data_IF_230959434991
#
_entry.id   IF_230959434991
#
_cell.length_a   1.000
_cell.length_b   1.000
_cell.length_c   1.000
_cell.angle_alpha   90.00
_cell.angle_beta   90.00
_cell.angle_gamma   90.00
#
_symmetry.space_group_name_H-M   'P 1'
#
loop_
_entity.id
_entity.type
_entity.pdbx_description
1 polymer ?
#
# COMPACT_ATOMS: atom_id res chain seq x y z
N UNK A 1 -42.79 38.76 40.91
CA UNK A 1 -43.27 38.65 39.60
C UNK A 1 -42.01 38.09 38.49
N UNK A 2 -41.84 37.18 38.78
CA UNK A 2 -40.59 36.60 37.95
C UNK A 2 -40.54 35.56 37.10
N UNK A 3 -40.14 36.09 35.96
CA UNK A 3 -40.26 36.00 34.40
C UNK A 3 -39.59 34.87 34.16
N UNK A 4 -40.01 33.28 34.10
CA UNK A 4 -39.26 32.45 33.86
C UNK A 4 -38.64 32.01 32.42
N UNK A 5 -37.49 32.68 32.02
CA UNK A 5 -37.46 32.20 30.82
C UNK A 5 -36.76 30.72 30.56
N UNK A 6 -37.72 30.07 29.67
CA UNK A 6 -38.02 28.87 29.08
C UNK A 6 -36.60 28.62 28.36
N UNK A 7 -35.60 27.84 28.52
CA UNK A 7 -34.56 27.11 27.78
C UNK A 7 -35.39 26.60 26.48
N UNK A 8 -34.99 26.83 25.45
CA UNK A 8 -35.55 26.12 24.54
C UNK A 8 -34.59 25.46 23.97
N UNK A 9 -35.04 23.87 23.90
CA UNK A 9 -33.80 22.84 23.62
C UNK A 9 -34.08 23.10 21.91
N UNK A 10 -32.87 23.32 21.75
CA UNK A 10 -32.63 22.93 20.15
C UNK A 10 -32.28 21.60 19.91
N UNK A 11 -34.11 21.32 19.75
CA UNK A 11 -33.97 20.10 18.81
C UNK A 11 -33.01 19.69 17.88
N UNK A 12 -31.93 19.00 17.59
CA UNK A 12 -31.44 18.91 16.44
C UNK A 12 -32.64 18.73 15.09
N UNK A 13 -32.06 18.83 13.77
CA UNK A 13 -32.70 18.72 12.15
C UNK A 13 -32.23 16.92 12.38
N UNK A 14 -33.46 16.30 12.46
CA UNK A 14 -33.45 14.63 12.34
C UNK A 14 -32.11 13.85 11.22
N UNK A 15 -31.88 13.01 11.06
CA UNK A 15 -31.18 12.68 10.00
C UNK A 15 -31.77 12.12 9.01
N UNK A 16 -31.07 12.44 7.10
CA UNK A 16 -32.33 12.07 6.17
C UNK A 16 -32.21 10.71 6.25
N UNK A 17 -33.61 10.06 6.06
CA UNK A 17 -34.08 8.62 5.98
C UNK A 17 -34.67 8.27 4.79
N UNK A 18 -34.26 7.29 4.24
CA UNK A 18 -35.34 6.94 2.71
C UNK A 18 -35.63 5.83 3.26
N UNK A 19 -36.07 4.88 2.59
CA UNK A 19 -36.95 3.38 2.58
C UNK A 19 -35.73 3.08 1.47
N UNK A 20 -35.16 1.54 2.16
CA UNK A 20 -34.55 0.49 1.43
C UNK A 20 -34.92 0.63 -0.03
N UNK A 21 -36.03 0.69 -0.21
CA UNK A 21 -36.60 0.43 -1.85
C UNK A 21 -36.30 1.67 -2.53
N UNK A 22 -35.99 2.90 -1.76
CA UNK A 22 -35.72 4.37 -2.55
C UNK A 22 -34.50 4.45 -2.88
N UNK A 23 -33.64 3.38 -2.15
CA UNK A 23 -32.16 3.87 -2.06
C UNK A 23 -31.94 3.92 -3.71
N UNK A 24 -31.22 5.20 -4.51
CA UNK A 24 -30.13 5.06 -5.96
C UNK A 24 -29.92 3.85 -6.25
N UNK A 25 -29.90 3.02 -7.13
CA UNK A 25 -29.23 2.08 -7.94
C UNK A 25 -28.40 2.60 -8.79
N UNK A 26 -28.38 3.76 -9.46
CA UNK A 26 -27.50 4.56 -10.34
C UNK A 26 -25.97 4.18 -10.08
N UNK A 27 -25.28 4.07 -8.98
CA UNK A 27 -24.49 3.36 -8.19
C UNK A 27 -24.15 1.76 -9.11
N UNK A 28 -24.91 0.79 -9.30
CA UNK A 28 -25.15 -0.35 -9.89
C UNK A 28 -24.71 -0.07 -11.59
N UNK A 29 -24.89 0.77 -12.08
CA UNK A 29 -24.55 0.93 -13.41
C UNK A 29 -23.26 1.54 -13.58
N UNK A 30 -22.10 1.70 -12.69
CA UNK A 30 -20.49 1.96 -12.67
C UNK A 30 -19.97 0.56 -12.78
N UNK A 31 -18.64 0.45 -13.56
CA UNK A 31 -17.84 -0.54 -13.24
C UNK A 31 -17.20 -1.04 -12.32
N UNK A 32 -17.55 -2.51 -11.78
CA UNK A 32 -17.03 -2.66 -10.41
C UNK A 32 -15.73 -2.05 -9.95
N UNK A 33 -14.54 -2.18 -11.44
CA UNK A 33 -13.34 -1.93 -11.14
C UNK A 33 -12.86 -0.75 -11.70
N UNK A 34 -12.19 -0.24 -11.21
CA UNK A 34 -11.42 1.21 -11.24
C UNK A 34 -10.31 0.61 -12.48
N UNK A 35 -9.47 -0.31 -11.70
CA UNK A 35 -8.41 -1.47 -12.25
C UNK A 35 -9.02 -2.56 -12.57
N UNK A 36 -9.13 -3.44 -13.34
CA UNK A 36 -9.53 -4.96 -12.95
C UNK A 36 -8.81 -5.87 -12.07
N UNK A 37 -9.64 -6.17 -11.44
CA UNK A 37 -8.81 -6.97 -10.46
C UNK A 37 -7.63 -6.79 -8.89
N UNK A 38 -7.14 -5.45 -9.45
CA UNK A 38 -6.59 -4.52 -8.73
C UNK A 38 -6.95 -3.68 -7.87
N UNK A 39 -8.19 -2.85 -8.39
CA UNK A 39 -9.22 -1.78 -7.56
C UNK A 39 -9.98 -1.72 -7.73
N UNK A 40 -10.90 -1.42 -6.97
CA UNK A 40 -12.37 -1.61 -7.55
C UNK A 40 -12.86 0.39 -7.06
N UNK A 41 -13.69 0.44 -7.97
CA UNK A 41 -14.22 2.00 -8.31
C UNK A 41 -14.40 3.14 -7.09
N UNK A 42 -13.82 3.92 -6.91
CA UNK A 42 -14.86 5.08 -5.83
C UNK A 42 -14.30 4.34 -5.00
N UNK A 43 -13.30 3.37 -4.18
CA UNK A 43 -12.38 2.28 -3.37
C UNK A 43 -11.86 3.51 -2.87
N UNK A 44 -11.64 3.63 -0.96
CA UNK A 44 -10.48 3.66 -0.19
C UNK A 44 -10.01 2.72 -0.20
N UNK A 45 -8.18 2.59 -0.32
CA UNK A 45 -7.56 1.77 -0.04
C UNK A 45 -6.36 2.27 0.28
N UNK A 46 -5.15 1.16 0.16
CA UNK A 46 -4.11 1.49 0.57
C UNK A 46 -2.56 0.31 -0.35
N UNK A 47 -1.60 0.99 -1.36
CA UNK A 47 -0.80 0.28 -1.98
C UNK A 47 0.02 0.19 -0.21
N UNK A 48 0.61 -1.25 0.43
CA UNK A 48 1.12 -1.50 0.92
C UNK A 48 2.63 -2.73 0.85
N UNK A 49 3.28 -2.17 1.57
CA UNK A 49 4.88 -2.87 1.52
C UNK A 49 6.23 -2.34 2.58
N UNK A 50 7.13 -3.58 2.73
CA UNK A 50 8.15 -2.98 3.24
C UNK A 50 8.85 -1.57 2.37
N UNK A 51 9.58 -1.09 3.24
CA UNK A 51 10.83 0.41 2.49
C UNK A 51 11.40 -0.44 0.84
N UNK A 52 11.08 0.09 0.09
CA UNK A 52 12.38 -0.30 -0.81
C UNK A 52 11.34 -1.45 -1.55
N UNK A 53 10.19 -1.72 -1.48
CA UNK A 53 8.96 -2.36 -2.56
C UNK A 53 8.96 -1.80 -3.86
N UNK A 54 9.15 -1.21 -4.23
CA UNK A 54 8.49 -0.71 -5.40
C UNK A 54 7.16 -0.08 -5.61
N UNK A 55 6.53 0.92 -4.00
CA UNK A 55 5.27 1.47 -4.00
C UNK A 55 4.53 2.06 -5.16
N UNK A 56 5.80 3.26 -4.58
CA UNK A 56 5.67 4.49 -5.61
C UNK A 56 5.57 4.29 -7.22
N UNK A 57 6.72 3.00 -7.89
CA UNK A 57 6.44 2.81 -9.19
C UNK A 57 4.71 2.11 -8.93
N UNK A 58 4.23 1.15 -8.54
CA UNK A 58 3.16 0.80 -8.64
C UNK A 58 2.01 2.03 -8.30
N UNK A 59 2.35 2.51 -7.50
CA UNK A 59 1.38 3.97 -7.48
C UNK A 59 1.37 4.86 -8.87
N UNK A 60 2.49 5.18 -9.51
CA UNK A 60 2.19 6.08 -10.83
C UNK A 60 2.19 4.57 -11.89
N UNK A 61 2.27 3.78 -12.24
CA UNK A 61 2.22 3.00 -13.06
C UNK A 61 0.71 2.97 -12.88
N UNK A 62 -0.50 2.27 -11.97
CA UNK A 62 -2.06 2.91 -11.64
C UNK A 62 -2.17 4.10 -11.79
N UNK A 63 -1.49 5.23 -12.40
CA UNK A 63 -2.38 6.63 -12.31
C UNK A 63 -1.41 7.02 -13.94
N UNK A 64 -0.25 6.44 -14.46
CA UNK A 64 -0.44 6.16 -15.89
C UNK A 64 -1.44 5.58 -16.61
N UNK A 65 -1.88 4.18 -16.06
CA UNK A 65 -2.77 3.65 -16.75
C UNK A 65 -4.65 3.78 -16.57
N UNK A 66 -4.62 4.38 -15.35
CA UNK A 66 -5.86 5.40 -15.35
C UNK A 66 -6.34 6.55 -15.80
N UNK A 67 -5.50 7.51 -16.41
CA UNK A 67 -5.02 8.64 -17.09
C UNK A 67 -5.57 8.33 -18.52
N UNK A 68 -4.58 7.46 -18.97
CA UNK A 68 -5.02 6.72 -19.83
C UNK A 68 -5.73 5.82 -20.63
N UNK A 69 -6.76 4.79 -19.87
CA UNK A 69 -7.30 4.01 -19.98
C UNK A 69 -6.04 2.72 -20.46
N UNK A 70 -4.80 2.70 -20.60
CA UNK A 70 -3.81 1.48 -20.70
C UNK A 70 -4.47 0.43 -20.16
N UNK A 71 -4.25 -0.49 -20.37
CA UNK A 71 -4.01 -1.87 -19.16
C UNK A 71 -2.98 -1.17 -18.10
N UNK A 72 -3.06 -1.45 -16.82
CA UNK A 72 -1.64 -1.53 -16.43
C UNK A 72 -1.13 -2.59 -15.76
N UNK A 73 0.11 -2.57 -15.78
CA UNK A 73 1.09 -3.29 -15.32
C UNK A 73 0.95 -4.22 -17.47
N UNK A 74 0.81 -4.00 -18.24
CA UNK A 74 0.31 -4.45 -19.60
C UNK A 74 -0.87 -5.37 -19.14
N UNK A 75 -1.74 -5.98 -18.49
CA UNK A 75 -2.52 -7.02 -18.20
C UNK A 75 -4.06 -6.54 -17.30
N UNK A 76 -4.10 -6.04 -16.67
CA UNK A 76 -5.50 -5.76 -16.00
C UNK A 76 -5.74 -4.05 -16.34
N UNK A 77 -6.93 -4.03 -17.23
CA UNK A 77 -8.27 -3.37 -18.01
C UNK A 77 -8.29 -1.82 -16.91
N UNK A 78 -8.79 -0.60 -17.43
CA UNK A 78 -9.29 0.44 -16.93
C UNK A 78 -10.19 0.49 -17.43
N UNK A 79 -11.26 0.05 -17.09
CA UNK A 79 -13.10 -0.03 -17.69
C UNK A 79 -13.52 1.43 -17.84
N UNK A 80 -13.10 2.57 -16.83
CA UNK A 80 -13.29 3.59 -17.10
C UNK A 80 -12.57 4.95 -16.52
N UNK A 81 -11.25 5.20 -17.72
CA UNK A 81 -10.56 6.20 -17.66
C UNK A 81 -10.49 7.32 -17.17
N UNK A 82 -9.57 8.26 -16.68
CA UNK A 82 -9.90 9.65 -16.68
C UNK A 82 -9.26 10.31 -15.42
N UNK A 83 -9.28 11.66 -15.27
CA UNK A 83 -8.44 12.66 -14.68
C UNK A 83 -7.88 12.15 -13.42
N UNK A 84 -6.36 12.09 -12.90
CA UNK A 84 -6.19 11.79 -11.58
C UNK A 84 -4.98 12.92 -10.99
N UNK A 85 -5.52 12.65 -9.81
CA UNK A 85 -4.45 13.79 -8.77
C UNK A 85 -3.48 13.14 -8.28
N UNK A 86 -2.27 13.35 -7.92
CA UNK A 86 -1.16 12.99 -7.24
C UNK A 86 -0.95 14.04 -5.99
N UNK A 87 -0.26 13.14 -5.20
CA UNK A 87 0.72 14.08 -4.04
C UNK A 87 1.42 13.20 -3.58
N UNK A 88 3.45 13.99 -3.91
CA UNK A 88 3.98 12.93 -3.78
C UNK A 88 5.33 13.83 -2.75
N UNK A 89 4.84 13.43 -1.64
CA UNK A 89 5.08 14.48 -0.24
C UNK A 89 7.22 13.99 -0.47
N UNK A 90 7.74 13.05 -1.03
CA UNK A 90 8.91 12.82 -0.99
C UNK A 90 10.06 12.32 -2.06
N UNK A 91 9.07 12.93 -3.44
CA UNK A 91 9.94 13.15 -4.77
C UNK A 91 9.41 14.37 -4.73
N UNK A 92 11.06 15.23 -5.40
CA UNK A 92 11.01 16.07 -6.26
C UNK A 92 10.21 15.83 -7.41
N UNK A 93 9.47 17.37 -7.78
CA UNK A 93 8.98 17.74 -9.25
C UNK A 93 9.78 16.86 -10.69
N UNK A 94 11.00 17.16 -10.50
CA UNK A 94 11.77 16.65 -11.28
C UNK A 94 11.54 15.42 -11.42
N UNK A 95 11.99 14.30 -10.47
CA UNK A 95 12.10 13.04 -10.04
C UNK A 95 10.62 12.32 -10.43
N UNK A 96 9.76 13.05 -10.20
CA UNK A 96 8.26 12.67 -10.27
C UNK A 96 7.99 12.34 -11.74
N UNK A 97 8.30 13.74 -12.39
CA UNK A 97 8.05 14.37 -14.07
C UNK A 97 9.01 12.29 -15.01
N UNK A 98 10.44 12.46 -13.99
CA UNK A 98 11.00 12.10 -15.18
C UNK A 98 9.90 10.41 -15.19
N UNK A 99 9.93 10.01 -13.84
CA UNK A 99 8.86 8.58 -13.75
C UNK A 99 7.72 8.40 -14.47
N UNK A 100 6.98 9.53 -14.34
CA UNK A 100 5.78 9.75 -15.59
C UNK A 100 6.20 10.23 -16.95
N UNK A 101 6.90 10.46 -17.37
CA UNK A 101 7.76 10.55 -18.76
C UNK A 101 7.74 8.78 -19.12
N UNK A 102 8.66 8.29 -18.42
CA UNK A 102 8.95 6.72 -18.45
C UNK A 102 7.95 5.81 -18.69
N UNK A 103 6.95 6.24 -17.96
CA UNK A 103 6.03 5.11 -17.65
C UNK A 103 4.90 5.23 -18.88
N UNK A 104 4.57 6.62 -18.94
CA UNK A 104 3.93 6.72 -20.19
C UNK A 104 4.79 6.61 -21.46
N UNK A 105 5.83 6.81 -22.18
CA UNK A 105 6.37 6.53 -22.92
C UNK A 105 6.59 4.71 -22.91
N UNK A 106 6.54 3.53 -22.05
CA UNK A 106 6.37 2.41 -22.23
C UNK A 106 4.96 2.45 -22.70
N UNK A 107 4.15 2.68 -22.33
CA UNK A 107 2.26 2.38 -22.85
C UNK A 107 2.25 3.27 -24.21
N UNK A 108 3.30 3.76 -24.64
CA UNK A 108 3.75 4.63 -26.17
C UNK A 108 2.61 5.85 -26.28
N UNK A 109 2.90 6.49 -25.12
CA UNK A 109 1.81 7.53 -24.83
C UNK A 109 3.04 9.03 -24.71
N UNK A 110 2.43 10.33 -25.02
CA UNK A 110 2.98 11.59 -24.59
C UNK A 110 2.59 11.46 -22.97
N UNK A 111 3.34 11.99 -22.49
CA UNK A 111 2.62 12.20 -20.51
C UNK A 111 1.97 13.54 -20.91
N UNK A 112 1.91 14.58 -22.34
CA UNK A 112 1.18 15.86 -22.31
C UNK A 112 0.21 15.71 -22.45
N UNK A 113 -0.27 14.27 -22.68
CA UNK A 113 -1.87 13.86 -23.58
C UNK A 113 -2.65 13.25 -22.40
N UNK A 114 -1.85 13.24 -21.15
CA UNK A 114 -2.08 12.24 -20.01
C UNK A 114 -3.11 13.32 -18.54
N UNK A 115 -4.38 13.01 -18.55
CA UNK A 115 -4.91 14.20 -17.51
C UNK A 115 -4.39 13.65 -16.18
N UNK A 116 -2.89 13.95 -15.86
CA UNK A 116 -2.42 13.91 -14.59
C UNK A 116 -2.14 15.19 -13.83
N UNK A 117 -2.50 15.25 -12.51
CA UNK A 117 -2.73 16.47 -12.09
C UNK A 117 -1.57 16.16 -10.94
N UNK A 118 -0.51 17.35 -10.62
CA UNK A 118 -0.24 16.99 -9.25
C UNK A 118 -0.03 18.42 -8.33
N UNK A 119 -0.49 17.90 -6.84
CA UNK A 119 -0.13 19.20 -6.31
C UNK A 119 1.04 19.26 -5.69
N UNK A 120 1.28 20.49 -5.95
CA UNK A 120 2.90 20.99 -6.02
C UNK A 120 3.16 22.06 -4.45
N UNK A 121 2.38 21.76 -3.35
CA UNK A 121 2.26 22.40 -2.37
C UNK A 121 3.32 22.02 -1.48
N UNK A 122 4.48 22.77 -0.76
CA UNK A 122 5.56 22.32 0.13
C UNK A 122 4.89 21.65 1.05
N UNK A 123 3.59 21.28 1.25
CA UNK A 123 3.12 20.70 2.54
C UNK A 123 1.85 20.68 2.58
N UNK A 124 1.34 18.92 2.20
CA UNK A 124 -0.21 18.63 2.65
C UNK A 124 -0.27 18.19 3.70
N UNK A 125 -1.29 18.29 4.66
CA UNK A 125 -1.71 17.43 5.87
C UNK A 125 -2.71 17.53 6.11
N UNK A 126 -3.30 16.05 6.56
CA UNK A 126 -4.54 15.81 6.49
C UNK A 126 -5.33 15.95 7.88
N UNK A 127 -3.79 15.76 9.08
CA UNK A 127 -4.70 16.85 10.23
C UNK A 127 -5.28 17.38 10.39
N UNK A 128 -4.82 18.76 9.69
CA UNK A 128 -5.10 20.15 9.68
C UNK A 128 -6.84 20.43 8.88
N UNK A 129 -7.91 21.39 9.57
CA UNK A 129 -8.61 21.50 8.63
C UNK A 129 -8.39 21.99 7.39
N UNK A 130 -7.54 23.40 7.34
CA UNK A 130 -7.47 24.05 6.34
C UNK A 130 -6.82 23.36 5.38
N UNK A 131 -5.93 22.59 5.31
CA UNK A 131 -5.62 21.84 4.27
C UNK A 131 -6.52 20.53 3.73
N UNK A 132 -7.37 20.21 4.88
CA UNK A 132 -8.55 19.38 4.31
C UNK A 132 -9.56 20.19 3.22
N UNK A 133 -9.87 21.22 3.70
CA UNK A 133 -10.40 22.31 2.89
C UNK A 133 -10.36 22.67 1.87
N UNK A 134 -8.50 22.75 1.61
CA UNK A 134 -8.02 23.09 0.45
C UNK A 134 -8.04 21.70 -0.51
N UNK A 135 -8.09 20.68 0.17
CA UNK A 135 -7.85 19.22 -0.55
C UNK A 135 -9.27 18.78 -1.17
N UNK A 136 -10.23 19.01 -0.68
CA UNK A 136 -11.91 19.21 -1.29
C UNK A 136 -12.19 20.02 -2.21
N UNK A 137 -11.76 21.39 -2.24
CA UNK A 137 -11.70 22.28 -3.39
C UNK A 137 -10.67 21.95 -4.33
N UNK A 138 -9.76 21.16 -4.25
CA UNK A 138 -8.93 20.73 -5.52
C UNK A 138 -9.91 19.88 -6.12
N UNK A 139 -10.20 18.82 -5.22
CA UNK A 139 -11.18 17.47 -5.87
C UNK A 139 -12.41 17.90 -6.63
N UNK A 140 -13.26 19.26 -6.03
CA UNK A 140 -14.05 19.23 -6.81
C UNK A 140 -13.78 20.54 -8.17
N UNK A 141 -12.95 21.01 -8.17
CA UNK A 141 -12.15 21.73 -9.58
C UNK A 141 -11.75 20.69 -10.13
N UNK A 142 -11.08 19.98 -9.99
CA UNK A 142 -10.57 18.86 -11.47
C UNK A 142 -10.93 17.39 -11.16
N UNK A 143 -11.63 16.88 -10.51
CA UNK A 143 -12.85 16.20 -10.48
C UNK A 143 -11.89 14.56 -10.83
N UNK A 144 -11.09 14.03 -10.17
CA UNK A 144 -10.71 12.96 -10.35
C UNK A 144 -11.17 11.64 -10.33
N UNK A 145 -10.90 11.01 -11.11
CA UNK A 145 -11.33 9.50 -10.50
C UNK A 145 -10.82 8.73 -9.85
N UNK A 146 -9.41 9.25 -9.62
CA UNK A 146 -8.14 8.56 -8.84
C UNK A 146 -7.57 10.08 -7.82
N UNK A 147 -7.35 9.73 -6.34
CA UNK A 147 -6.53 10.34 -5.70
C UNK A 147 -5.00 9.72 -5.11
N UNK A 148 -4.39 9.80 -5.60
CA UNK A 148 -3.06 9.38 -4.92
C UNK A 148 -2.12 10.02 -3.94
N UNK A 149 -1.78 9.45 -2.93
CA UNK A 149 -0.92 10.16 -2.05
C UNK A 149 -0.31 9.34 -1.18
N UNK A 150 1.30 9.66 -1.81
CA UNK A 150 2.51 8.92 -1.76
C UNK A 150 3.65 10.02 -0.88
N UNK A 151 3.88 9.34 0.60
CA UNK A 151 3.29 8.08 1.59
C UNK A 151 2.48 8.95 2.51
N UNK A 152 1.43 8.15 2.91
CA UNK A 152 0.74 8.16 4.62
C UNK A 152 1.33 8.72 5.76
N UNK A 153 2.36 8.47 6.06
CA UNK A 153 3.52 9.13 6.87
C UNK A 153 3.99 10.45 6.92
N UNK A 154 3.46 11.24 5.61
CA UNK A 154 3.78 12.29 5.35
C UNK A 154 3.13 13.25 5.52
N UNK A 155 1.90 12.94 5.67
CA UNK A 155 0.48 13.53 5.09
C UNK A 155 -0.19 13.95 6.42
N UNK A 156 0.13 13.98 7.94
CA UNK A 156 0.09 14.01 9.41
C UNK A 156 0.98 13.80 10.21
N UNK A 157 0.91 14.88 11.46
CA UNK A 157 1.95 14.36 12.71
C UNK A 157 0.94 13.52 13.98
N UNK A 158 0.15 12.94 13.71
CA UNK A 158 -0.22 11.80 14.30
C UNK A 158 0.38 10.32 14.62
N UNK A 159 0.09 9.84 16.02
CA UNK A 159 1.32 8.51 16.33
C UNK A 159 0.00 7.43 15.56
N UNK A 160 0.51 6.78 14.28
CA UNK A 160 0.26 5.73 13.95
C UNK A 160 -0.38 4.64 14.42
N UNK A 161 0.04 5.00 15.92
CA UNK A 161 -0.22 3.40 16.75
C UNK A 161 -1.66 3.93 17.55
N UNK A 162 -2.21 5.60 17.78
CA UNK A 162 -3.22 5.98 18.50
C UNK A 162 -4.21 5.67 17.62
N UNK A 163 -4.63 4.89 17.75
CA UNK A 163 -6.21 4.23 16.52
C UNK A 163 -7.06 5.50 16.65
N UNK A 164 -7.57 6.27 17.71
CA UNK A 164 -8.09 7.70 17.50
C UNK A 164 -7.70 8.43 16.10
N UNK A 165 -6.64 8.81 16.50
CA UNK A 165 -6.36 9.59 16.19
C UNK A 165 -6.34 9.52 14.38
N UNK A 166 -5.94 8.66 13.99
CA UNK A 166 -5.58 8.30 12.95
C UNK A 166 -7.31 7.77 12.41
N UNK A 167 -7.97 6.92 13.24
CA UNK A 167 -9.41 6.86 12.91
C UNK A 167 -10.49 8.22 12.73
N UNK A 168 -9.63 9.14 13.02
CA UNK A 168 -10.51 10.88 12.77
C UNK A 168 -9.80 10.94 10.81
N UNK A 169 -8.62 10.74 10.40
CA UNK A 169 -7.86 10.90 9.52
C UNK A 169 -8.81 10.04 8.16
N UNK A 170 -8.86 8.82 8.72
CA UNK A 170 -9.35 7.79 7.75
C UNK A 170 -10.94 8.16 7.66
N UNK A 171 -11.58 8.61 8.54
CA UNK A 171 -13.07 9.12 7.95
C UNK A 171 -13.05 10.81 7.58
N UNK A 172 -12.13 11.09 7.48
CA UNK A 172 -12.44 12.18 6.28
C UNK A 172 -12.19 12.15 5.36
N UNK A 173 -11.05 11.01 5.01
CA UNK A 173 -11.02 10.59 3.37
C UNK A 173 -12.07 9.84 3.33
N UNK A 174 -12.91 9.33 3.95
CA UNK A 174 -14.04 8.68 3.39
C UNK A 174 -14.95 9.70 3.23
N UNK A 175 -15.19 10.37 4.18
CA UNK A 175 -16.06 11.44 4.10
C UNK A 175 -16.04 11.61 2.33
N UNK A 176 -14.67 12.80 2.32
CA UNK A 176 -14.17 12.93 0.77
C UNK A 176 -14.53 11.81 -0.41
N UNK A 177 -14.36 10.85 -0.38
CA UNK A 177 -14.66 9.85 -1.45
C UNK A 177 -16.00 9.58 -1.75
N UNK A 178 -16.97 9.68 -0.30
CA UNK A 178 -18.52 9.87 -0.49
C UNK A 178 -18.71 11.40 -1.88
N UNK A 179 -18.21 12.06 -1.11
CA UNK A 179 -18.92 13.34 -1.18
C UNK A 179 -18.30 13.46 -3.31
N UNK A 180 -17.18 13.05 -3.16
CA UNK A 180 -16.32 13.18 -4.84
C UNK A 180 -16.70 12.14 -5.92
N UNK A 181 -16.71 10.87 -5.38
CA UNK A 181 -17.09 9.81 -6.16
C UNK A 181 -15.69 9.20 -6.56
N UNK A 182 -14.41 9.85 -6.16
CA UNK A 182 -12.74 9.86 -6.64
C UNK A 182 -12.59 8.14 -5.67
N UNK A 183 -11.73 7.55 -6.57
CA UNK A 183 -11.55 6.30 -5.53
C UNK A 183 -9.97 7.30 -5.06
N UNK A 184 -9.44 6.74 -3.78
CA UNK A 184 -8.17 7.40 -2.84
C UNK A 184 -7.33 6.46 -2.79
N UNK A 185 -6.06 6.36 -3.38
CA UNK A 185 -5.00 5.42 -2.69
C UNK A 185 -3.94 5.81 -1.90
N UNK A 186 -3.56 5.80 -0.94
CA UNK A 186 -2.84 6.13 0.12
C UNK A 186 -1.18 4.78 -0.36
N UNK A 187 -0.35 5.32 -0.07
CA UNK A 187 0.90 4.15 0.10
C UNK A 187 1.41 4.88 1.26
N UNK A 188 1.45 3.23 2.07
CA UNK A 188 1.83 2.94 3.42
C UNK A 188 2.92 2.01 3.54
N UNK A 189 3.50 2.42 4.43
CA UNK A 189 4.79 1.62 4.88
C UNK A 189 4.08 0.60 5.85
N UNK A 190 4.64 -0.78 5.35
CA UNK A 190 4.36 -2.09 6.12
C UNK A 190 5.42 -2.53 7.32
N UNK A 191 5.27 -2.98 8.56
CA UNK A 191 6.13 -3.81 9.41
C UNK A 191 6.86 -4.22 8.89
N UNK A 192 8.15 -4.72 9.54
CA UNK A 192 9.24 -5.48 9.14
C UNK A 192 8.72 -6.82 9.62
N UNK A 193 7.83 -7.17 10.72
CA UNK A 193 7.77 -8.49 11.19
C UNK A 193 6.89 -8.59 11.37
N UNK A 194 6.18 -8.86 10.15
CA UNK A 194 4.73 -10.08 10.39
C UNK A 194 5.26 -11.22 10.17
N UNK A 195 4.46 -12.39 10.57
CA UNK A 195 4.11 -13.90 10.82
C UNK A 195 3.80 -13.78 8.87
N UNK A 196 4.54 -14.86 8.58
CA UNK A 196 3.99 -15.43 6.98
C UNK A 196 2.46 -16.10 7.17
N UNK A 197 1.90 -16.11 7.89
CA UNK A 197 0.62 -16.92 8.58
C UNK A 197 -0.81 -15.81 8.48
N UNK A 198 -0.50 -14.74 8.28
CA UNK A 198 -1.23 -13.73 8.27
C UNK A 198 -1.50 -13.51 6.90
N UNK A 199 -3.11 -13.15 6.60
CA UNK A 199 -3.25 -12.35 5.21
C UNK A 199 -2.16 -10.90 4.71
N UNK A 200 -2.33 -10.16 3.80
CA UNK A 200 -1.17 -9.17 3.50
C UNK A 200 -2.11 -7.81 4.12
N UNK A 201 -3.02 -7.87 4.92
CA UNK A 201 -3.28 -6.74 5.49
C UNK A 201 -2.86 -7.13 7.08
N UNK A 202 -2.38 -7.59 7.54
CA UNK A 202 -1.62 -7.97 8.80
C UNK A 202 -0.82 -7.26 9.49
N UNK A 203 0.06 -7.09 7.96
CA UNK A 203 1.59 -6.53 7.96
C UNK A 203 1.71 -5.20 8.05
N UNK A 204 0.49 -4.20 7.72
CA UNK A 204 0.42 -2.82 7.88
C UNK A 204 0.80 -2.24 9.21
N UNK A 205 1.71 -1.10 9.36
CA UNK A 205 2.02 0.01 10.18
C UNK A 205 0.56 0.26 10.79
N UNK A 206 0.65 0.08 12.05
CA UNK A 206 -0.62 1.17 12.62
C UNK A 206 -1.79 0.23 13.05
N UNK A 207 -2.69 0.90 13.58
CA UNK A 207 -3.94 0.23 14.01
C UNK A 207 -4.88 -0.83 12.86
N UNK A 208 -5.33 -1.71 13.91
CA UNK A 208 -6.42 -2.93 12.69
C UNK A 208 -7.45 -1.68 12.24
N UNK A 209 -7.31 -0.36 12.47
CA UNK A 209 -8.44 0.44 11.52
C UNK A 209 -8.20 0.57 10.52
N UNK A 210 -6.61 0.77 9.92
CA UNK A 210 -6.33 0.79 8.82
C UNK A 210 -6.66 -0.55 8.00
N UNK A 211 -6.65 -1.17 8.28
CA UNK A 211 -7.00 -2.57 7.66
C UNK A 211 -8.42 -2.62 7.20
N UNK A 212 -8.98 -2.33 8.42
CA UNK A 212 -10.59 -2.16 8.05
C UNK A 212 -11.07 -1.11 7.75
N UNK A 213 -10.63 -0.05 7.21
CA UNK A 213 -10.89 1.02 6.33
C UNK A 213 -10.88 0.80 5.07
N UNK A 214 -9.86 -0.05 4.42
CA UNK A 214 -9.52 -0.61 3.10
C UNK A 214 -10.62 -1.02 2.58
N UNK A 215 -11.39 -0.45 1.20
CA UNK A 215 -12.02 -1.07 0.34
C UNK A 215 -11.36 -2.62 -0.79
N UNK A 216 -9.68 -1.65 -1.11
CA UNK A 216 -8.58 -2.02 -2.27
C UNK A 216 -7.98 -2.27 -1.25
N UNK A 217 -6.85 -3.27 -1.21
CA UNK A 217 -5.55 -3.17 -0.71
C UNK A 217 -4.65 -4.23 -1.04
N UNK A 218 -3.28 -3.33 -2.21
CA UNK A 218 -2.26 -3.50 -2.90
C UNK A 218 -1.03 -3.68 -1.75
N UNK A 219 -0.45 -5.41 -1.52
CA UNK A 219 0.38 -5.75 -0.59
C UNK A 219 1.90 -5.99 -1.70
N UNK A 220 3.09 -4.98 -1.72
CA UNK A 220 4.15 -5.60 -2.72
C UNK A 220 5.06 -5.95 -1.39
N UNK A 221 5.49 -7.07 -1.38
CA UNK A 221 6.30 -7.98 -1.20
C UNK A 221 7.45 -8.09 -1.73
N UNK A 222 8.93 -8.09 -1.23
CA UNK A 222 10.50 -8.75 -1.78
C UNK A 222 10.72 -10.09 -0.83
N UNK A 223 10.59 -10.81 -1.35
CA UNK A 223 11.27 -11.88 -0.67
C UNK A 223 12.07 -12.96 -1.71
N UNK A 224 13.49 -13.08 -0.84
CA UNK A 224 13.97 -13.84 -1.94
C UNK A 224 14.87 -13.09 -3.20
N UNK A 225 14.65 -12.01 -2.94
CA UNK A 225 14.90 -11.01 -4.35
C UNK A 225 13.97 -11.15 -5.02
N UNK A 226 12.64 -12.06 -4.96
CA UNK A 226 11.38 -12.21 -5.87
C UNK A 226 10.48 -10.43 -5.50
N UNK A 227 10.15 -10.08 -5.83
CA UNK A 227 9.15 -9.22 -5.73
C UNK A 227 7.04 -9.61 -6.16
N UNK A 228 6.57 -9.96 -5.45
CA UNK A 228 5.35 -9.91 -5.54
C UNK A 228 4.21 -8.92 -4.93
N UNK A 229 3.13 -9.15 -6.17
CA UNK A 229 2.01 -8.30 -5.67
C UNK A 229 0.73 -9.08 -5.72
N UNK A 230 -0.06 -8.39 -3.53
CA UNK A 230 -1.35 -9.41 -3.84
C UNK A 230 -2.40 -7.70 -4.01
N UNK A 231 -3.60 -8.78 -4.29
CA UNK A 231 -4.44 -7.39 -4.24
C UNK A 231 -5.94 -8.32 -3.46
N UNK A 232 -6.33 -7.66 -2.32
CA UNK A 232 -7.53 -8.09 -1.40
C UNK A 232 -8.34 -6.86 -1.56
N UNK A 233 -10.03 -7.04 -1.77
CA UNK A 233 -11.00 -6.31 -1.69
C UNK A 233 -12.32 -6.88 -0.96
N UNK A 234 -12.67 -5.83 -0.16
CA UNK A 234 -13.84 -5.95 0.28
C UNK A 234 -14.70 -6.72 0.05
N UNK A 235 -15.17 -6.61 -1.40
CA UNK A 235 -16.37 -6.68 -1.65
C UNK A 235 -16.22 -7.73 -3.41
N UNK A 236 -15.11 -8.26 -3.64
CA UNK A 236 -14.73 -8.42 -4.59
C UNK A 236 -13.60 -9.89 -4.43
N UNK A 237 -13.32 -10.74 -5.16
CA UNK A 237 -12.00 -11.70 -5.10
C UNK A 237 -10.94 -11.25 -5.19
N UNK A 238 -9.79 -11.46 -4.22
CA UNK A 238 -8.39 -11.09 -4.69
C UNK A 238 -7.35 -11.87 -5.52
N UNK A 239 -6.53 -11.07 -5.47
CA UNK A 239 -5.62 -11.43 -7.21
C UNK A 239 -4.03 -11.92 -6.32
N UNK A 240 -3.68 -12.56 -7.04
CA UNK A 240 -2.16 -12.91 -6.45
C UNK A 240 -2.16 -14.09 -5.57
N UNK A 241 -0.87 -14.06 -5.19
CA UNK A 241 0.16 -13.54 -5.51
C UNK A 241 0.53 -13.46 -7.14
N UNK A 242 1.05 -12.45 -7.48
CA UNK A 242 2.01 -12.11 -8.61
C UNK A 242 3.06 -11.55 -8.72
N UNK A 243 3.88 -12.33 -9.86
CA UNK A 243 5.07 -12.37 -9.58
C UNK A 243 6.04 -10.92 -10.55
N UNK A 244 6.07 -10.37 -10.05
CA UNK A 244 6.94 -8.72 -10.78
C UNK A 244 8.25 -8.36 -10.40
N UNK A 245 8.80 -7.72 -11.30
CA UNK A 245 9.94 -7.19 -11.48
C UNK A 245 10.28 -5.82 -12.48
N UNK A 246 11.10 -5.10 -11.50
CA UNK A 246 11.62 -3.49 -11.61
C UNK A 246 12.52 -3.61 -13.21
N UNK A 247 12.13 -3.49 -13.70
CA UNK A 247 13.05 -3.47 -15.18
C UNK A 247 13.81 -1.87 -15.76
N UNK A 248 15.15 -2.17 -14.56
CA UNK A 248 15.63 -1.06 -14.58
C UNK A 248 16.31 -0.54 -16.23
N UNK A 249 16.58 -1.59 -16.79
CA UNK A 249 17.71 -1.45 -17.84
C UNK A 249 16.64 -1.10 -19.27
N UNK A 250 15.42 -0.66 -19.04
CA UNK A 250 14.92 -0.67 -20.29
C UNK A 250 14.88 0.79 -20.47
N UNK A 251 14.98 1.54 -21.95
CA UNK A 251 14.93 2.71 -22.68
C UNK A 251 13.24 2.87 -22.45
N UNK A 252 12.57 3.61 -22.03
CA UNK A 252 12.93 5.08 -21.46
C UNK A 252 13.37 5.25 -20.13
N UNK A 253 12.82 4.09 -19.08
CA UNK A 253 13.22 4.36 -18.07
C UNK A 253 12.88 2.49 -17.20
N UNK A 254 12.91 2.98 -15.77
CA UNK A 254 12.70 1.92 -15.10
C UNK A 254 11.25 1.62 -15.03
N UNK A 255 10.72 0.52 -14.97
CA UNK A 255 9.27 0.17 -15.01
C UNK A 255 8.86 -1.04 -14.54
N UNK A 256 7.54 -1.39 -14.00
CA UNK A 256 7.16 -2.34 -13.20
C UNK A 256 6.66 -3.41 -14.40
N UNK A 257 6.97 -4.98 -14.26
CA UNK A 257 5.75 -5.47 -15.03
C UNK A 257 5.89 -7.12 -14.55
N UNK A 258 4.99 -7.40 -14.99
CA UNK A 258 4.51 -9.20 -14.64
C UNK A 258 5.67 -10.04 -14.89
N UNK A 259 5.98 -10.85 -14.36
CA UNK A 259 7.04 -11.98 -14.56
C UNK A 259 6.23 -13.37 -14.69
N UNK A 260 6.32 -14.40 -15.42
CA UNK A 260 5.55 -15.36 -15.51
C UNK A 260 6.02 -16.30 -14.02
N UNK A 261 5.72 -17.33 -13.11
CA UNK A 261 6.17 -17.90 -11.99
C UNK A 261 7.45 -19.02 -12.68
N UNK A 262 7.35 -19.38 -14.19
CA UNK A 262 8.18 -20.35 -14.75
C UNK A 262 9.62 -19.16 -15.43
N UNK A 263 9.68 -17.81 -15.14
CA UNK A 263 10.76 -16.78 -15.40
C UNK A 263 11.20 -16.34 -14.17
N UNK A 264 10.64 -17.22 -12.67
CA UNK A 264 11.20 -17.42 -11.68
C UNK A 264 12.75 -18.01 -11.67
N UNK A 265 13.51 -17.26 -11.88
CA UNK A 265 15.46 -17.46 -11.75
C UNK A 265 15.54 -18.13 -10.46
N UNK A 266 15.27 -19.43 -10.48
CA UNK A 266 15.96 -20.25 -8.55
C UNK A 266 16.85 -19.28 -8.47
N UNK A 267 16.40 -18.90 -7.27
CA UNK A 267 17.13 -17.85 -6.38
C UNK A 267 18.52 -18.34 -6.64
N UNK A 268 19.40 -17.51 -7.27
CA UNK A 268 20.79 -17.53 -7.63
C UNK A 268 21.42 -18.36 -6.04
N UNK A 269 22.14 -19.07 -5.99
CA UNK A 269 22.08 -21.03 -4.98
C UNK A 269 22.47 -19.61 -3.95
N UNK A 270 21.13 -20.06 -2.65
CA UNK A 270 21.28 -19.44 -1.59
C UNK A 270 22.59 -19.15 -1.03
N UNK A 271 23.29 -18.14 -0.58
CA UNK A 271 24.30 -17.67 0.06
C UNK A 271 24.68 -19.18 0.63
N UNK A 272 25.86 -19.73 0.42
CA UNK A 272 26.10 -21.06 1.15
C UNK A 272 26.20 -20.59 2.87
N UNK A 273 26.76 -19.35 2.88
CA UNK A 273 26.20 -18.90 4.52
C UNK A 273 25.11 -19.08 4.83
N UNK A 274 24.00 -18.47 4.54
CA UNK A 274 22.65 -18.53 4.36
C UNK A 274 22.18 -19.57 4.67
N UNK A 275 22.15 -20.85 3.89
CA UNK A 275 21.95 -22.58 3.97
C UNK A 275 22.62 -22.75 5.63
N UNK A 276 23.78 -22.25 5.85
CA UNK A 276 24.75 -23.01 6.97
C UNK A 276 24.47 -22.35 7.83
N UNK A 277 23.83 -20.82 8.29
CA UNK A 277 23.20 -20.40 9.30
C UNK A 277 21.45 -20.99 9.57
N UNK A 278 20.94 -21.24 8.92
CA UNK A 278 19.91 -21.67 8.70
C UNK A 278 19.71 -23.73 9.76
N UNK A 279 20.47 -23.99 8.88
CA UNK A 279 21.44 -25.78 9.28
C UNK A 279 21.58 -25.45 11.17
N UNK A 280 22.19 -24.78 11.38
CA UNK A 280 23.01 -24.28 12.74
C UNK A 280 21.37 -24.13 13.52
N UNK A 281 21.02 -23.17 13.40
CA UNK A 281 19.63 -23.09 14.10
C UNK A 281 18.52 -23.86 14.16
N UNK A 282 18.44 -24.70 12.79
CA UNK A 282 17.41 -25.72 13.04
C UNK A 282 17.85 -26.86 14.36
N UNK A 283 19.11 -27.29 14.49
CA UNK A 283 19.90 -27.79 14.82
C UNK A 283 19.95 -28.15 16.72
N UNK A 284 19.86 -26.13 16.52
CA UNK A 284 19.79 -26.19 17.85
C UNK A 284 18.61 -25.66 18.67
N UNK A 285 18.57 -26.18 20.31
CA UNK A 285 17.10 -26.26 20.71
C UNK A 285 16.75 -24.91 21.07
N UNK A 286 17.76 -24.10 21.63
CA UNK A 286 17.89 -22.42 21.62
C UNK A 286 18.47 -21.71 20.74
N UNK A 287 17.89 -20.34 21.10
CA UNK A 287 18.45 -19.60 20.43
C UNK A 287 19.96 -19.40 20.51
N UNK A 288 20.88 -19.26 19.23
CA UNK A 288 21.92 -18.66 19.23
C UNK A 288 22.70 -17.36 19.15
N UNK A 289 23.73 -16.76 19.77
CA UNK A 289 23.92 -16.02 19.44
C UNK A 289 24.92 -15.07 18.09
N UNK A 290 25.59 -14.78 17.80
CA UNK A 290 25.70 -13.62 16.64
C UNK A 290 26.81 -14.61 16.89
N UNK A 291 27.75 -13.91 17.73
CA UNK A 291 28.72 -14.78 18.10
C UNK A 291 29.33 -16.36 18.05
N UNK A 292 28.31 -16.83 18.47
CA UNK A 292 28.55 -18.07 18.72
C UNK A 292 27.95 -18.74 16.88
N UNK A 293 27.64 -18.36 16.46
CA UNK A 293 27.13 -18.35 14.85
C UNK A 293 28.05 -18.28 14.09
N UNK A 294 29.52 -16.64 14.63
CA UNK A 294 30.71 -16.29 13.98
C UNK A 294 31.39 -17.76 13.91
N UNK A 295 31.72 -18.02 15.27
CA UNK A 295 32.84 -18.71 15.81
C UNK A 295 32.82 -19.99 15.11
N UNK A 296 30.93 -21.06 14.57
CA UNK A 296 30.78 -22.22 14.44
C UNK A 296 30.77 -22.16 12.31
N UNK A 297 31.03 -20.59 12.13
CA UNK A 297 30.82 -20.53 10.56
C UNK A 297 31.98 -19.70 10.06
N UNK A 298 33.07 -19.64 10.98
CA UNK A 298 34.09 -19.25 10.44
C UNK A 298 34.51 -17.86 9.44
N UNK A 299 33.00 -16.84 9.63
CA UNK A 299 33.05 -15.92 8.52
C UNK A 299 33.30 -14.75 9.61
N UNK A 300 33.77 -13.66 8.43
CA UNK A 300 33.95 -12.04 9.07
C UNK A 300 32.71 -11.64 9.51
N UNK A 301 32.80 -10.92 10.57
CA UNK A 301 31.45 -10.51 11.45
C UNK A 301 30.59 -9.58 10.23
N UNK A 302 30.81 -8.72 9.53
CA UNK A 302 30.65 -7.82 8.46
C UNK A 302 29.31 -8.64 8.00
N UNK A 303 29.69 -9.59 7.54
CA UNK A 303 29.00 -11.15 5.97
C UNK A 303 27.69 -11.71 6.79
N UNK A 304 28.40 -12.49 8.18
CA UNK A 304 27.26 -12.41 9.09
C UNK A 304 25.84 -11.69 9.48
N UNK A 305 26.11 -10.23 9.85
CA UNK A 305 25.13 -9.30 10.05
C UNK A 305 24.13 -9.41 9.01
N UNK A 306 24.88 -8.98 8.33
CA UNK A 306 24.31 -8.50 6.57
C UNK A 306 23.37 -10.15 6.34
N UNK A 307 23.71 -11.11 6.40
CA UNK A 307 23.30 -12.64 6.22
C UNK A 307 21.92 -12.55 7.39
N UNK A 308 22.07 -12.37 8.81
CA UNK A 308 21.32 -12.49 9.67
C UNK A 308 20.39 -11.41 9.62
N UNK A 309 20.59 -10.19 9.17
CA UNK A 309 19.62 -9.07 9.09
C UNK A 309 18.82 -9.65 7.57
N UNK A 310 19.79 -10.28 6.61
CA UNK A 310 18.72 -10.57 5.67
C UNK A 310 17.41 -12.00 5.88
N UNK A 311 18.02 -12.95 6.34
CA UNK A 311 17.11 -13.87 7.31
C UNK A 311 15.70 -13.17 8.14
N UNK A 312 16.19 -11.86 8.98
CA UNK A 312 15.45 -11.30 10.07
C UNK A 312 14.46 -10.68 8.97
N UNK A 313 14.84 -9.94 7.67
CA UNK A 313 13.46 -9.18 7.12
C UNK A 313 12.84 -10.23 5.89
N UNK A 314 13.57 -11.72 6.25
CA UNK A 314 13.08 -12.85 5.39
C UNK A 314 11.85 -13.24 6.15
N UNK A 315 12.00 -12.92 7.26
CA UNK A 315 10.93 -13.79 8.40
C UNK A 315 12.12 -15.06 8.74
N UNK A 316 12.33 -15.82 8.02
CA UNK A 316 13.22 -17.02 8.49
C UNK A 316 13.70 -17.12 9.99
N UNK A 317 14.43 -15.52 10.57
CA UNK A 317 14.96 -16.24 11.64
C UNK A 317 14.21 -14.61 12.77
N UNK A 318 13.96 -15.28 13.90
CA UNK A 318 13.73 -14.79 15.02
C UNK A 318 15.22 -13.99 15.67
N UNK A 319 15.07 -12.70 16.02
CA UNK A 319 16.20 -11.86 17.12
C UNK A 319 15.31 -11.94 18.61
N UNK A 320 16.01 -12.51 19.18
CA UNK A 320 15.59 -12.34 21.19
C UNK A 320 16.43 -11.84 21.76
N UNK A 321 16.82 -11.71 23.00
CA UNK A 321 17.34 -11.16 23.85
C UNK A 321 18.75 -12.21 24.09
N UNK A 322 18.19 -13.16 23.94
CA UNK A 322 19.20 -14.39 23.83
C UNK A 322 19.75 -14.96 22.57
N UNK A 323 19.29 -14.33 21.67
CA UNK A 323 20.39 -14.45 20.35
C UNK A 323 19.29 -14.85 19.60
N UNK A 324 19.47 -15.74 18.17
CA UNK A 324 18.73 -15.92 16.55
C UNK A 324 18.38 -17.18 16.82
N UNK A 325 17.09 -17.43 16.71
CA UNK A 325 16.20 -18.83 16.54
C UNK A 325 15.48 -18.60 15.34
N UNK A 326 15.14 -20.26 14.28
CA UNK A 326 14.38 -20.29 13.68
C UNK A 326 12.82 -19.62 13.85
N UNK A 327 12.19 -19.03 13.28
CA UNK A 327 10.73 -18.77 12.92
C UNK A 327 9.89 -19.96 13.39
N UNK A 328 9.76 -20.75 14.09
CA UNK A 328 8.70 -22.02 13.98
C UNK A 328 7.53 -21.88 13.28
N UNK A 329 6.96 -22.59 12.44
CA UNK A 329 5.50 -22.57 11.61
C UNK A 329 5.06 -22.97 12.59
N UNK A 330 3.90 -22.11 13.22
CA UNK A 330 2.95 -23.16 13.57
C UNK A 330 2.28 -23.76 12.82
N UNK A 331 1.84 -25.16 13.40
CA UNK A 331 1.17 -25.71 12.60
C UNK A 331 -0.40 -25.48 12.63
N UNK A 332 -1.37 -25.54 11.24
CA UNK A 332 -2.41 -24.97 11.31
C UNK A 332 -3.01 -26.02 12.96
N UNK A 333 -4.38 -24.99 13.09
CA UNK A 333 -5.21 -25.83 13.92
C UNK A 333 -5.84 -27.14 13.19
N UNK A 334 -6.36 -27.84 14.12
CA UNK A 334 -6.97 -29.18 13.16
C UNK A 334 -8.04 -28.56 13.02
N UNK A 335 -8.82 -28.87 11.72
CA UNK A 335 -10.25 -28.71 11.44
C UNK A 335 -11.12 -29.78 12.02
N UNK A 336 -11.75 -29.23 13.19
CA UNK A 336 -12.96 -30.09 13.48
C UNK A 336 -13.99 -29.15 12.91
#
# INVERSE_FOLDING_TARGET
MSAGAGASSAAGTPFPVVRAAALETAALNRPLWLIDNLWTSSAVGIIGGAPKSCKTWMALEMAVAVASGSPCLGTFAVPSPGPVLLYAAEDSAAALRLRLESLAQRHRLDLELLDIHVITADSLRLDRPADQQRLDATLLLHRPVLLMLDPLVRLHAVDENAAGEIAALLGYLRVLQRKTGAAIALVHHARKNVSTNGGAGYSLRGSSDLYAWVDSFLYLRRHHGQLTLSAEHRSASGAGPLALALDESSNPGPFLKLVSPATIVEPAPADPLIAQILGLLAQSSQPRTAESLRSSLQVRNQRLVEALRQLSEDGEVVRSTQGYSLQRRSDPPPLF
#
